data_IF_178744582885
#
_entry.id   IF_178744582885
#
_cell.length_a   1.000
_cell.length_b   1.000
_cell.length_c   1.000
_cell.angle_alpha   90.00
_cell.angle_beta   90.00
_cell.angle_gamma   90.00
#
_symmetry.space_group_name_H-M   'P 1'
#
loop_
_entity.id
_entity.type
_entity.pdbx_description
1 polymer ?
#
# COMPACT_ATOMS: atom_id res chain seq x y z
N UNK A 1 -19.16 3.66 9.21
CA UNK A 1 -18.50 4.34 8.26
C UNK A 1 -17.21 5.30 8.52
N UNK A 2 -16.85 5.33 7.67
CA UNK A 2 -15.15 6.33 7.23
C UNK A 2 -16.22 7.62 7.03
N UNK A 3 -15.73 8.64 8.14
CA UNK A 3 -16.51 10.01 7.69
C UNK A 3 -15.48 10.81 7.05
N UNK A 4 -14.56 10.45 6.44
CA UNK A 4 -13.48 11.38 5.06
C UNK A 4 -14.24 10.75 3.79
N UNK A 5 -14.55 9.60 4.25
CA UNK A 5 -15.47 9.71 2.41
C UNK A 5 -16.74 10.61 2.39
N UNK A 6 -17.33 11.27 2.99
CA UNK A 6 -18.60 11.60 2.66
C UNK A 6 -18.58 12.68 3.20
N UNK A 7 -17.85 13.54 3.91
CA UNK A 7 -18.11 14.65 4.79
C UNK A 7 -17.85 15.35 3.75
N UNK A 8 -18.26 16.76 3.58
CA UNK A 8 -18.14 18.06 3.31
C UNK A 8 -16.47 18.78 3.34
N UNK A 9 -16.22 18.48 2.63
CA UNK A 9 -14.66 19.18 2.21
C UNK A 9 -13.99 20.32 3.66
N UNK A 10 -14.91 21.00 3.52
CA UNK A 10 -14.74 22.20 4.51
C UNK A 10 -14.80 20.99 5.84
N UNK A 11 -15.18 19.69 6.56
CA UNK A 11 -14.92 19.26 7.26
C UNK A 11 -13.98 18.10 8.09
N UNK A 12 -13.35 17.77 6.92
CA UNK A 12 -12.21 16.95 6.09
C UNK A 12 -10.99 17.49 6.92
N UNK A 13 -10.61 18.71 7.64
CA UNK A 13 -9.39 19.19 8.56
C UNK A 13 -9.64 18.69 10.22
N UNK A 14 -11.52 18.59 10.15
CA UNK A 14 -11.51 18.49 11.85
C UNK A 14 -11.48 16.85 11.77
N UNK A 15 -12.31 16.11 11.08
CA UNK A 15 -11.78 14.84 10.66
C UNK A 15 -10.34 13.76 10.98
N UNK A 16 -9.63 14.62 10.14
CA UNK A 16 -8.17 14.57 9.92
C UNK A 16 -7.85 14.96 11.35
N UNK A 17 -7.58 15.75 12.09
CA UNK A 17 -7.24 15.92 12.96
C UNK A 17 -7.78 14.93 13.99
N UNK A 18 -8.89 14.62 14.38
CA UNK A 18 -8.88 13.30 15.12
C UNK A 18 -8.27 12.32 15.49
N UNK A 19 -8.31 11.86 13.40
CA UNK A 19 -7.68 10.78 12.93
C UNK A 19 -6.19 10.42 13.56
N UNK A 20 -5.58 11.70 13.74
CA UNK A 20 -4.27 11.90 13.69
C UNK A 20 -4.19 11.50 15.21
N UNK A 21 -4.84 11.93 16.07
CA UNK A 21 -4.56 11.77 17.55
C UNK A 21 -4.84 10.63 18.02
N UNK A 22 -6.01 9.76 17.29
CA UNK A 22 -6.55 8.40 17.02
C UNK A 22 -5.27 7.06 16.79
N UNK A 23 -4.53 7.74 15.32
CA UNK A 23 -3.74 7.01 14.47
C UNK A 23 -2.25 6.82 15.60
N UNK A 24 -2.26 8.22 16.18
CA UNK A 24 -0.89 8.20 16.89
C UNK A 24 -0.82 7.83 18.45
N UNK A 25 -1.43 7.08 18.95
CA UNK A 25 -2.01 6.88 20.18
C UNK A 25 -1.08 5.21 20.24
N UNK A 26 0.04 5.26 21.02
CA UNK A 26 0.93 3.79 21.38
C UNK A 26 0.20 3.18 22.27
N UNK A 27 -0.25 1.92 21.80
CA UNK A 27 -1.07 0.77 22.46
C UNK A 27 -0.90 -0.37 21.23
N UNK A 28 -1.04 -1.35 22.19
CA UNK A 28 -0.89 -2.72 21.06
C UNK A 28 -1.77 -2.72 19.89
N UNK A 29 -3.23 -1.78 19.47
CA UNK A 29 -4.18 -1.73 18.71
C UNK A 29 -3.53 -0.71 17.75
N UNK A 30 -2.36 -0.33 18.11
CA UNK A 30 -2.40 1.19 16.94
C UNK A 30 -1.78 0.75 15.28
N UNK A 31 -1.06 -0.34 15.03
CA UNK A 31 -1.32 -0.76 13.82
C UNK A 31 -2.34 -1.97 13.34
N UNK A 32 -3.40 -2.25 14.13
CA UNK A 32 -4.64 -2.40 13.57
C UNK A 32 -5.51 -1.26 13.23
N UNK A 33 -5.24 -0.10 14.14
CA UNK A 33 -5.93 1.11 13.67
C UNK A 33 -5.47 1.39 12.22
N UNK A 34 -4.18 1.79 12.13
CA UNK A 34 -3.72 2.21 10.72
C UNK A 34 -3.85 1.13 9.97
N UNK A 35 -4.14 0.27 9.76
CA UNK A 35 -4.11 -0.89 8.55
C UNK A 35 -5.86 -0.38 8.65
N UNK A 36 -6.83 -0.62 9.30
CA UNK A 36 -8.11 -0.21 8.63
C UNK A 36 -8.00 1.25 8.29
N UNK A 37 -8.10 2.33 8.83
CA UNK A 37 -8.10 3.46 8.43
C UNK A 37 -6.95 3.48 7.03
N UNK A 38 -5.90 2.87 6.38
CA UNK A 38 -5.13 3.25 5.43
C UNK A 38 -5.53 2.26 4.54
N UNK A 39 -6.13 0.91 4.36
CA UNK A 39 -6.55 -0.21 3.76
C UNK A 39 -8.27 -0.20 3.56
N UNK A 40 -8.51 0.12 4.68
CA UNK A 40 -10.37 0.02 5.02
C UNK A 40 -10.39 -1.61 5.84
N UNK A 41 -11.67 -2.04 5.32
CA UNK A 41 -12.05 -3.32 5.71
C UNK A 41 -13.51 -3.45 5.51
N UNK A 42 -13.87 -5.38 5.68
CA UNK A 42 -14.80 -5.78 5.33
C UNK A 42 -15.22 -5.81 6.93
N UNK A 43 -16.98 -5.46 6.97
CA UNK A 43 -17.37 -6.22 8.26
C UNK A 43 -18.53 -7.12 8.02
N UNK A 44 -18.37 -7.93 9.09
CA UNK A 44 -19.26 -9.08 9.25
C UNK A 44 -20.48 -9.37 8.47
N UNK A 45 -20.88 -8.27 7.94
CA UNK A 45 -21.78 -8.54 7.40
C UNK A 45 -21.39 -8.35 5.55
N UNK A 46 -20.56 -8.19 5.37
CA UNK A 46 -19.53 -8.41 3.93
C UNK A 46 -19.87 -6.61 3.43
N UNK A 47 -19.96 -5.97 4.52
CA UNK A 47 -19.89 -4.30 4.14
C UNK A 47 -18.87 -4.36 3.67
N UNK A 48 -18.31 -3.92 2.44
CA UNK A 48 -16.81 -2.75 2.33
C UNK A 48 -16.65 -1.45 2.82
N UNK A 49 -15.64 -1.12 3.55
CA UNK A 49 -15.35 0.47 3.83
C UNK A 49 -14.17 0.89 3.43
N UNK A 50 -13.81 1.51 2.49
CA UNK A 50 -12.86 2.14 1.90
C UNK A 50 -11.82 2.39 2.66
N UNK A 51 -10.79 2.05 2.96
CA UNK A 51 -9.23 2.72 3.57
C UNK A 51 -9.21 3.96 2.76
N UNK A 52 -8.46 4.83 3.02
CA UNK A 52 -7.87 6.54 2.47
C UNK A 52 -7.17 5.93 1.49
N UNK A 53 -6.17 5.07 0.99
CA UNK A 53 -5.71 4.83 -0.62
C UNK A 53 -6.71 4.39 -1.72
N UNK A 54 -7.56 3.41 -0.96
CA UNK A 54 -8.53 3.29 -1.87
C UNK A 54 -9.74 4.91 -2.01
N UNK A 55 -10.03 5.53 -1.34
CA UNK A 55 -10.51 6.86 -1.24
C UNK A 55 -9.61 7.95 -2.35
N UNK A 56 -8.63 7.48 -2.42
CA UNK A 56 -7.73 8.24 -3.52
C UNK A 56 -7.99 7.83 -4.99
N UNK A 57 -7.66 6.55 -5.20
CA UNK A 57 -7.90 6.08 -6.61
C UNK A 57 -9.06 6.24 -6.86
N UNK A 58 -10.40 6.26 -5.80
CA UNK A 58 -11.98 6.16 -6.59
C UNK A 58 -12.42 7.47 -6.53
N UNK A 59 -11.63 8.42 -5.87
CA UNK A 59 -12.09 10.33 -6.00
C UNK A 59 -11.21 10.83 -6.99
N UNK A 60 -9.87 10.58 -7.73
CA UNK A 60 -9.02 11.20 -8.60
C UNK A 60 -9.25 11.83 -9.64
N UNK A 61 -10.66 11.54 -9.73
CA UNK A 61 -11.20 11.85 -11.54
C UNK A 61 -12.71 13.16 -10.82
N UNK A 62 -13.69 12.81 -10.00
CA UNK A 62 -14.51 13.67 -9.51
C UNK A 62 -14.40 14.56 -8.39
N UNK A 63 -13.76 14.26 -7.80
CA UNK A 63 -13.39 14.82 -6.26
C UNK A 63 -11.57 14.67 -6.13
N UNK A 64 -11.34 15.49 -7.05
CA UNK A 64 -9.91 15.43 -6.91
C UNK A 64 -9.01 16.54 -5.39
N UNK A 65 -9.64 17.21 -5.14
CA UNK A 65 -10.01 18.06 -3.52
C UNK A 65 -9.79 17.22 -2.98
N UNK A 66 -10.42 15.99 -2.43
CA UNK A 66 -11.00 14.78 -1.50
C UNK A 66 -9.64 14.16 -1.89
N UNK A 67 -9.24 13.46 -2.76
CA UNK A 67 -7.92 12.27 -3.27
C UNK A 67 -6.53 13.65 -2.54
N UNK A 68 -6.72 14.64 -3.05
CA UNK A 68 -5.29 15.57 -2.00
C UNK A 68 -5.44 15.80 -0.89
N UNK A 69 -6.08 16.15 -0.38
CA UNK A 69 -6.47 15.95 0.87
C UNK A 69 -6.33 14.52 2.10
N UNK A 70 -6.28 13.86 1.03
CA UNK A 70 -6.13 12.55 1.69
C UNK A 70 -4.59 12.12 1.81
N UNK A 71 -3.72 12.49 0.49
CA UNK A 71 -2.65 12.47 0.44
C UNK A 71 -1.75 12.76 1.41
N UNK A 72 -1.92 14.58 1.39
CA UNK A 72 -1.81 16.01 2.44
C UNK A 72 -2.07 14.79 3.90
N UNK A 73 -2.68 14.27 4.14
CA UNK A 73 -3.31 13.86 5.32
C UNK A 73 -1.37 13.00 5.77
N UNK A 74 -1.75 11.56 4.92
CA UNK A 74 -1.09 10.23 4.82
C UNK A 74 0.28 11.54 4.93
N UNK A 75 0.87 12.06 4.41
CA UNK A 75 2.47 12.88 3.90
C UNK A 75 2.20 13.73 5.94
N UNK A 76 1.41 14.24 6.34
CA UNK A 76 1.29 14.85 7.92
C UNK A 76 1.66 13.67 8.80
N UNK A 77 0.88 12.61 8.33
CA UNK A 77 0.66 11.30 9.77
C UNK A 77 1.92 10.84 9.07
N UNK A 78 2.64 10.26 8.88
CA UNK A 78 4.08 10.17 8.30
C UNK A 78 4.72 10.68 9.15
N UNK A 79 5.12 11.98 8.96
CA UNK A 79 5.98 12.74 9.72
C UNK A 79 5.79 12.41 11.23
N UNK A 80 4.45 12.40 11.92
CA UNK A 80 4.04 12.08 13.55
C UNK A 80 3.95 10.72 13.80
N UNK A 81 3.91 10.04 12.91
CA UNK A 81 3.98 8.49 13.72
C UNK A 81 4.76 7.86 12.59
N UNK A 82 6.16 6.91 12.90
CA UNK A 82 6.98 6.26 12.70
C UNK A 82 6.26 4.90 12.23
N UNK A 83 5.25 4.04 13.15
CA UNK A 83 4.29 3.24 12.70
C UNK A 83 3.88 3.31 11.50
N UNK A 84 2.88 4.65 10.93
CA UNK A 84 2.16 4.59 9.44
C UNK A 84 3.39 4.46 8.42
N UNK A 85 4.97 5.41 8.85
CA UNK A 85 6.09 4.66 8.13
C UNK A 85 6.11 3.71 7.56
N UNK A 86 6.18 2.83 8.50
CA UNK A 86 7.01 1.46 8.49
C UNK A 86 5.33 0.58 7.95
N UNK A 87 4.28 0.77 7.96
CA UNK A 87 3.21 0.60 7.41
C UNK A 87 2.98 0.67 5.93
N UNK A 88 2.97 1.76 5.68
CA UNK A 88 3.38 2.82 4.24
C UNK A 88 4.18 1.80 3.14
N UNK A 89 5.46 1.45 3.88
CA UNK A 89 6.40 0.80 3.40
C UNK A 89 5.81 -0.89 2.88
N UNK A 90 5.29 -1.38 3.62
CA UNK A 90 4.58 -2.67 2.92
C UNK A 90 3.60 -2.71 1.96
N UNK A 91 2.98 -1.31 1.82
CA UNK A 91 2.02 -0.74 0.78
C UNK A 91 2.28 -0.03 -0.19
N UNK A 92 3.99 -0.10 -0.47
CA UNK A 92 4.48 1.02 -1.44
C UNK A 92 4.05 1.30 -2.59
N UNK A 93 3.42 -0.32 -3.51
CA UNK A 93 2.37 -0.14 -4.98
C UNK A 93 1.41 1.35 -4.79
N UNK A 94 0.60 1.02 -3.52
CA UNK A 94 -0.78 1.55 -3.41
C UNK A 94 -0.60 3.03 -3.62
N UNK A 95 0.91 3.58 -2.51
CA UNK A 95 1.55 4.78 -2.18
C UNK A 95 2.05 5.76 -3.18
N UNK A 96 2.65 4.71 -4.28
CA UNK A 96 3.08 5.19 -5.32
C UNK A 96 2.42 5.43 -6.23
N UNK A 97 1.26 4.67 -6.73
CA UNK A 97 -0.02 5.39 -7.26
C UNK A 97 -0.50 6.35 -6.96
N UNK A 98 -0.73 6.97 -5.70
CA UNK A 98 -0.86 7.96 -5.52
C UNK A 98 -0.40 9.03 -5.84
N UNK A 99 1.18 8.87 -5.71
CA UNK A 99 2.08 10.36 -5.75
C UNK A 99 1.94 10.82 -6.72
N UNK A 100 2.27 9.40 -8.01
CA UNK A 100 2.15 9.50 -9.48
C UNK A 100 1.04 9.75 -9.97
N UNK A 101 0.04 9.74 -9.55
CA UNK A 101 -1.50 10.42 -9.55
C UNK A 101 -1.39 12.06 -9.85
N UNK A 102 -0.82 12.19 -8.27
CA UNK A 102 -0.87 14.02 -8.12
C UNK A 102 0.22 14.50 -8.69
N UNK A 103 1.84 13.59 -8.64
CA UNK A 103 2.31 14.21 -9.73
C UNK A 103 1.76 14.67 -11.30
N UNK A 104 1.36 13.78 -11.85
CA UNK A 104 0.25 13.59 -12.97
C UNK A 104 -0.19 15.28 -12.80
N UNK A 105 -1.71 15.06 -12.01
CA UNK A 105 -2.33 15.78 -11.33
C UNK A 105 -2.11 17.36 -11.47
N UNK A 106 -0.84 17.84 -11.83
CA UNK A 106 -0.12 19.41 -11.10
C UNK A 106 0.43 19.22 -12.53
N UNK A 107 1.11 18.29 -13.15
CA UNK A 107 1.47 18.81 -14.52
C UNK A 107 0.54 18.91 -15.94
N UNK A 108 -0.20 17.90 -15.77
CA UNK A 108 -0.99 17.94 -16.93
C UNK A 108 -2.45 18.87 -17.05
N UNK A 109 -2.15 20.03 -15.88
CA UNK A 109 -2.79 21.39 -15.84
C UNK A 109 -1.85 22.08 -15.43
N UNK A 110 -0.58 22.39 -15.41
CA UNK A 110 0.52 23.18 -15.75
C UNK A 110 0.59 23.65 -17.17
N UNK A 111 0.52 22.31 -18.22
CA UNK A 111 0.37 22.29 -19.63
C UNK A 111 -0.57 22.89 -20.59
N UNK A 112 -2.09 23.11 -20.02
CA UNK A 112 -3.30 23.35 -20.49
C UNK A 112 -3.43 24.68 -20.04
N UNK A 113 -2.86 25.20 -19.15
CA UNK A 113 -2.96 26.28 -18.55
C UNK A 113 -1.82 27.34 -19.26
N UNK A 114 -0.84 26.81 -19.87
CA UNK A 114 -0.27 27.56 -20.22
C UNK A 114 -0.37 28.05 -22.02
N UNK A 115 -1.20 26.74 -22.36
CA UNK A 115 -1.57 26.74 -24.01
C UNK A 115 -3.26 27.32 -24.26
N UNK A 116 -3.99 28.06 -22.85
CA UNK A 116 -5.07 28.32 -23.43
C UNK A 116 -5.47 29.49 -22.62
N UNK A 117 -4.51 30.41 -22.17
CA UNK A 117 -4.73 31.41 -21.33
C UNK A 117 -4.46 32.57 -22.55
N UNK A 118 -5.10 32.34 -23.61
CA UNK A 118 -5.79 34.12 -24.36
C UNK A 118 -7.53 33.80 -24.11
N UNK A 119 -8.15 34.70 -23.38
CA UNK A 119 -9.52 34.88 -23.26
C UNK A 119 -10.60 33.63 -23.01
N UNK A 120 -10.87 33.27 -22.08
CA UNK A 120 -12.37 33.32 -21.39
C UNK A 120 -12.05 33.70 -20.19
N UNK A 121 -13.24 34.46 -19.28
CA UNK A 121 -13.23 35.11 -18.16
C UNK A 121 -14.50 33.84 -17.31
N UNK A 122 -14.31 33.62 -16.44
CA UNK A 122 -14.81 33.32 -15.30
C UNK A 122 -16.07 32.07 -14.66
N UNK A 123 -15.29 30.82 -14.67
CA UNK A 123 -15.84 29.70 -14.79
C UNK A 123 -15.18 28.47 -14.48
N UNK A 124 -14.26 28.89 -13.90
CA UNK A 124 -13.37 27.83 -13.22
C UNK A 124 -11.97 28.61 -12.22
N UNK A 125 -12.38 29.22 -11.35
CA UNK A 125 -10.97 29.63 -10.32
C UNK A 125 -10.68 29.02 -9.67
N UNK A 126 -11.32 27.55 -9.12
CA UNK A 126 -11.40 26.96 -7.81
C UNK A 126 -10.37 25.48 -8.20
N UNK A 127 -10.44 25.45 -9.68
CA UNK A 127 -9.42 24.43 -10.14
C UNK A 127 -8.14 25.08 -11.08
N UNK A 128 -8.27 26.22 -11.00
CA UNK A 128 -6.76 26.73 -11.95
C UNK A 128 -6.14 27.35 -10.59
N UNK A 129 -6.64 27.47 -9.55
CA UNK A 129 -5.93 27.83 -8.41
C UNK A 129 -4.88 26.67 -8.02
N UNK A 130 -5.36 25.45 -7.51
CA UNK A 130 -4.85 23.99 -7.09
C UNK A 130 -3.43 23.74 -7.21
N UNK A 131 -2.99 23.86 -8.54
CA UNK A 131 -1.32 23.98 -8.71
C UNK A 131 -0.57 24.83 -8.63
N UNK A 132 -0.65 25.77 -8.22
CA UNK A 132 -0.30 27.86 -7.49
C UNK A 132 0.15 27.66 -6.45
N UNK A 133 -0.84 26.53 -5.34
CA UNK A 133 -0.69 27.02 -4.07
C UNK A 133 0.73 26.52 -3.93
N UNK A 134 1.85 26.88 -2.77
CA UNK A 134 2.72 26.85 -2.19
C UNK A 134 2.52 24.80 -1.43
N UNK A 135 1.44 25.12 -1.05
CA UNK A 135 1.27 23.86 0.08
C UNK A 135 0.97 22.66 -0.93
N UNK A 136 0.30 22.82 -2.10
CA UNK A 136 0.32 21.44 -2.87
C UNK A 136 1.91 20.87 -3.60
N UNK A 137 2.72 21.75 -4.19
CA UNK A 137 4.05 21.62 -4.36
C UNK A 137 4.51 21.24 -3.22
N UNK A 138 4.39 21.64 -1.92
CA UNK A 138 4.97 21.04 -0.41
C UNK A 138 5.01 19.81 -0.41
N UNK A 139 3.08 19.35 -0.61
CA UNK A 139 2.96 17.85 -0.21
C UNK A 139 3.76 17.46 -1.25
N UNK A 140 3.72 17.60 -2.51
CA UNK A 140 4.03 16.74 -3.67
C UNK A 140 5.52 15.86 -3.58
N UNK A 141 6.23 17.22 -3.05
CA UNK A 141 7.66 17.25 -2.58
C UNK A 141 8.20 15.95 -1.63
N UNK A 142 7.37 16.41 -0.47
CA UNK A 142 7.46 15.38 0.65
C UNK A 142 6.80 14.35 0.30
N UNK A 143 5.65 13.96 -0.26
CA UNK A 143 5.80 12.45 -1.04
C UNK A 143 6.38 11.78 -1.76
N UNK A 144 7.00 12.80 -2.71
CA UNK A 144 8.04 12.23 -3.66
C UNK A 144 9.16 12.04 -2.26
N UNK A 145 10.44 12.28 -1.52
CA UNK A 145 10.87 12.23 -1.16
C UNK A 145 10.47 11.26 0.49
N UNK A 146 9.33 10.75 0.74
CA UNK A 146 9.07 9.60 1.42
C UNK A 146 8.73 8.79 0.74
N UNK A 147 8.38 8.36 -0.84
CA UNK A 147 8.28 7.42 -1.72
C UNK A 147 10.17 6.76 -2.31
N UNK A 148 10.97 7.90 -2.25
CA UNK A 148 12.28 7.63 -2.41
C UNK A 148 13.03 7.09 -1.03
N UNK A 149 12.53 7.35 -0.26
CA UNK A 149 13.14 6.84 1.20
C UNK A 149 12.69 5.42 1.40
N UNK A 150 10.96 5.22 0.93
CA UNK A 150 10.70 4.23 0.86
C UNK A 150 11.49 2.97 -0.17
N UNK A 151 12.34 3.58 -0.72
CA UNK A 151 12.99 2.41 -1.65
C UNK A 151 14.02 2.45 -1.65
N UNK A 152 14.96 2.86 -0.64
CA UNK A 152 15.89 2.99 -0.08
C UNK A 152 15.75 1.45 0.82
N UNK A 153 15.24 1.54 1.99
CA UNK A 153 14.83 0.08 3.08
C UNK A 153 14.97 -1.18 2.28
N UNK A 154 14.63 -1.58 0.70
CA UNK A 154 14.39 -2.61 0.46
C UNK A 154 15.89 -3.04 0.09
N UNK A 155 16.80 -2.34 -0.03
CA UNK A 155 18.27 -3.21 -0.30
C UNK A 155 18.93 -2.96 0.84
N UNK A 156 18.52 -2.69 1.93
CA UNK A 156 19.26 -3.09 3.05
C UNK A 156 19.39 -4.09 3.98
N UNK A 157 17.98 -4.94 3.26
CA UNK A 157 17.41 -6.25 4.34
C UNK A 157 17.99 -7.32 3.77
N UNK A 158 19.00 -7.77 3.24
CA UNK A 158 19.83 -8.92 2.54
C UNK A 158 21.19 -9.31 2.81
N UNK A 159 21.57 -8.42 3.90
CA UNK A 159 22.86 -8.88 4.52
C UNK A 159 23.51 -9.95 5.06
N UNK A 160 22.26 -10.64 6.20
CA UNK A 160 22.84 -11.70 7.04
C UNK A 160 23.02 -13.15 6.44
N UNK A 161 23.63 -13.08 5.18
CA UNK A 161 24.24 -14.41 4.93
C UNK A 161 25.19 -14.97 6.18
N UNK A 162 25.21 -15.86 6.94
CA UNK A 162 25.66 -16.53 7.77
C UNK A 162 26.93 -16.75 6.80
N UNK A 163 28.17 -16.78 7.51
CA UNK A 163 29.41 -17.09 6.67
C UNK A 163 29.26 -18.39 7.55
N UNK A 164 29.17 -19.56 6.71
CA UNK A 164 29.94 -20.63 6.91
C UNK A 164 31.33 -20.83 5.77
N UNK A 165 32.73 -20.85 6.83
CA UNK A 165 33.72 -21.25 6.34
C UNK A 165 33.86 -22.37 6.72
N UNK A 166 34.14 -22.95 4.96
CA UNK A 166 34.53 -24.67 5.09
C UNK A 166 36.01 -24.66 5.48
N UNK A 167 36.61 -25.41 6.40
CA UNK A 167 37.60 -25.99 7.00
C UNK A 167 37.83 -27.10 7.01
N UNK A 168 38.34 -27.85 5.81
CA UNK A 168 38.65 -29.57 5.92
C UNK A 168 40.37 -29.84 6.88
N UNK A 169 39.61 -30.03 7.54
CA UNK A 169 40.96 -31.64 8.01
C UNK A 169 40.85 -32.27 9.14
N UNK A 170 41.13 -33.99 9.43
CA UNK A 170 42.00 -34.54 10.07
C UNK A 170 41.28 -35.33 11.23
N UNK A 171 40.71 -36.39 10.42
CA UNK A 171 40.94 -38.01 11.23
C UNK A 171 40.71 -38.27 12.62
N UNK A 172 40.11 -39.33 12.86
CA UNK A 172 40.57 -40.46 13.76
C UNK A 172 39.40 -41.27 13.85
N UNK A 173 40.18 -42.47 13.25
CA UNK A 173 39.72 -43.74 13.08
C UNK A 173 38.73 -45.15 14.28
N UNK A 174 37.96 -45.69 13.33
CA UNK A 174 37.12 -47.34 14.05
C UNK A 174 36.18 -47.33 14.96
N UNK A 175 35.52 -48.02 15.43
CA UNK A 175 35.62 -49.71 14.15
C UNK A 175 33.98 -50.07 15.31
N UNK A 176 33.74 -51.33 14.45
CA UNK A 176 32.53 -52.69 15.07
C UNK A 176 30.82 -52.33 13.90
N UNK A 177 31.21 -52.92 12.96
CA UNK A 177 30.12 -53.44 12.56
C UNK A 177 28.88 -54.46 13.24
N UNK A 178 27.78 -55.26 12.77
CA UNK A 178 27.16 -55.13 11.73
C UNK A 178 25.10 -55.69 11.88
N UNK A 179 24.67 -55.46 11.08
CA UNK A 179 23.37 -56.26 11.27
C UNK A 179 22.13 -55.92 11.71
N UNK A 180 21.06 -54.90 10.86
CA UNK A 180 19.96 -55.86 10.07
C UNK A 180 19.64 -55.67 9.19
N UNK A 181 19.69 -56.60 8.17
CA UNK A 181 18.46 -56.72 7.28
C UNK A 181 17.03 -57.56 7.14
N UNK A 182 16.56 -56.77 6.73
CA UNK A 182 14.88 -57.57 6.55
C UNK A 182 14.34 -56.27 5.55
N UNK A 183 15.00 -57.41 3.98
CA UNK A 183 13.97 -57.99 3.34
C UNK A 183 12.42 -57.98 3.14
N UNK A 184 12.13 -56.96 2.37
CA UNK A 184 10.67 -58.10 1.20
C UNK A 184 9.29 -57.21 1.69
N UNK A 185 8.83 -56.72 -0.19
CA UNK A 185 8.50 -57.13 -1.38
C UNK A 185 6.97 -56.82 -1.16
N UNK A 186 6.83 -55.89 -2.39
CA UNK A 186 5.01 -55.57 -3.72
C UNK A 186 3.97 -55.86 -2.72
N UNK A 187 3.28 -55.03 -3.31
CA UNK A 187 1.54 -55.00 -4.34
C UNK A 187 0.73 -54.23 -4.20
N UNK A 188 0.95 -53.59 -5.43
CA UNK A 188 0.33 -53.41 -7.16
C UNK A 188 -1.46 -53.32 -6.46
N UNK A 189 -1.63 -52.64 -7.57
CA UNK A 189 -2.91 -52.75 -8.61
C UNK A 189 -4.16 -52.04 -7.23
N UNK A 190 -5.01 -51.17 -8.17
CA UNK A 190 -6.02 -51.37 -9.85
C UNK A 190 -6.44 -49.64 -10.13
N UNK A 191 -6.02 -49.53 -11.16
CA UNK A 191 -6.84 -48.48 -11.82
C UNK A 191 -9.01 -48.54 -11.60
N UNK A 192 -9.34 -47.58 -11.77
CA UNK A 192 -10.31 -47.48 -12.65
C UNK A 192 -10.95 -46.02 -12.87
N UNK A 193 -11.67 -45.80 -14.10
CA UNK A 193 -12.03 -44.91 -15.07
C UNK A 193 -13.03 -44.82 -15.66
N UNK A 194 -13.46 -44.36 -15.80
CA UNK A 194 -15.32 -43.68 -16.47
C UNK A 194 -15.91 -42.94 -15.95
N UNK A 195 -17.19 -41.72 -16.26
CA UNK A 195 -17.94 -41.90 -17.71
C UNK A 195 -18.15 -40.11 -17.43
N UNK A 196 -17.91 -39.33 -18.45
CA UNK A 196 -18.66 -38.38 -19.45
C UNK A 196 -20.44 -38.69 -18.74
N UNK A 197 -21.03 -37.27 -19.04
CA UNK A 197 -22.40 -36.84 -19.17
C UNK A 197 -22.12 -35.30 -19.88
N UNK A 198 -22.13 -34.45 -20.73
CA UNK A 198 -23.06 -34.46 -21.70
C UNK A 198 -24.67 -33.94 -20.91
N UNK A 199 -24.93 -32.92 -21.17
CA UNK A 199 -26.25 -32.13 -20.89
C UNK A 199 -26.17 -30.69 -21.17
N UNK A 200 -26.77 -30.17 -22.38
CA UNK A 200 -26.96 -29.29 -22.75
C UNK A 200 -28.36 -28.89 -22.27
N UNK A 201 -28.72 -28.13 -21.92
CA UNK A 201 -30.52 -27.37 -21.57
C UNK A 201 -30.59 -26.00 -21.82
N UNK A 202 -30.97 -25.22 -22.94
CA UNK A 202 -32.18 -23.95 -23.20
C UNK A 202 -32.20 -23.02 -22.58
#
# INVERSE_FOLDING_TARGET
>A
MMQYMNAPSNELKSVFSVLTDLLCMEDPLQLKRIQLVVDGHVDDHGQQFEGLLAVIRLNHVLDSRRSYWCIKFLVNLVNKCSQVKNYLQQTKSKWQWAVNWLKKKMTEYSYWSSTTCTTVSNEDSNRKSFQRTVSAQDTLEEATALLTELENYDMDGNGNQVALTPDSDTMVTDDTSPSNQSDTHMSSIEEEKVQKSEGENS
#
